data_IF_172218451892
#
_entry.id   IF_172218451892
#
_cell.length_a   1.000
_cell.length_b   1.000
_cell.length_c   1.000
_cell.angle_alpha   90.00
_cell.angle_beta   90.00
_cell.angle_gamma   90.00
#
_symmetry.space_group_name_H-M   'P 1'
#
loop_
_entity.id
_entity.type
_entity.pdbx_description
1 polymer ?
#
# COMPACT_ATOMS: atom_id res chain seq x y z
N UNK A 1 -1.03 13.10 5.28
CA UNK A 1 -2.04 13.13 5.40
C UNK A 1 -2.63 11.99 6.54
N UNK A 2 -3.19 12.01 8.01
CA UNK A 2 -3.92 11.39 8.79
C UNK A 2 -5.22 11.14 8.61
N UNK A 3 -5.58 9.90 9.41
CA UNK A 3 -7.01 9.84 10.24
C UNK A 3 -6.95 10.01 11.51
N UNK A 4 -7.73 11.16 12.20
CA UNK A 4 -7.46 11.05 13.94
C UNK A 4 -9.26 10.48 14.02
N UNK A 5 -9.39 9.53 15.18
CA UNK A 5 -10.67 9.94 16.14
C UNK A 5 -10.68 10.57 17.39
N UNK A 6 -11.87 11.33 17.29
CA UNK A 6 -12.14 12.18 18.50
C UNK A 6 -13.12 11.90 18.87
N UNK A 7 -13.05 11.58 20.44
CA UNK A 7 -14.63 10.98 20.93
C UNK A 7 -15.10 12.50 21.65
N UNK A 8 -16.76 12.31 21.43
CA UNK A 8 -17.00 13.42 21.71
C UNK A 8 -18.51 12.97 22.35
N UNK A 9 -18.62 12.76 23.60
CA UNK A 9 -19.65 12.17 24.75
C UNK A 9 -19.35 10.65 24.76
N UNK A 10 -20.41 9.90 23.94
CA UNK A 10 -20.65 8.60 24.09
C UNK A 10 -20.50 8.21 22.40
N UNK A 11 -20.07 8.94 21.71
CA UNK A 11 -19.79 8.69 20.58
C UNK A 11 -18.20 9.31 19.94
N UNK A 12 -18.10 8.68 18.61
CA UNK A 12 -16.69 8.87 18.29
C UNK A 12 -16.24 9.37 16.63
N UNK A 13 -15.74 10.14 16.21
CA UNK A 13 -15.98 10.53 14.64
C UNK A 13 -14.46 10.76 14.50
N UNK A 14 -14.35 10.49 13.11
CA UNK A 14 -13.30 10.32 12.23
C UNK A 14 -12.73 11.60 11.81
N UNK A 15 -11.59 12.63 11.72
CA UNK A 15 -11.34 13.89 11.12
C UNK A 15 -10.30 13.29 10.14
N UNK A 16 -9.89 13.82 8.86
CA UNK A 16 -9.34 13.43 7.75
C UNK A 16 -8.36 14.78 8.35
N UNK A 17 -6.83 14.45 8.76
CA UNK A 17 -5.74 15.85 8.80
C UNK A 17 -5.03 15.85 7.91
N UNK A 18 -4.84 17.02 7.81
CA UNK A 18 -3.98 17.67 6.58
C UNK A 18 -2.97 18.61 6.98
N UNK A 19 -1.72 18.69 6.64
CA UNK A 19 -1.16 20.01 6.97
C UNK A 19 -1.38 21.16 5.90
N UNK A 20 -1.39 22.14 6.23
CA UNK A 20 -1.21 22.95 5.10
C UNK A 20 -0.35 24.22 5.45
N UNK A 21 0.64 24.37 4.85
CA UNK A 21 1.75 25.28 5.63
C UNK A 21 1.98 25.62 7.27
N UNK A 22 1.19 26.50 8.21
CA UNK A 22 1.67 26.62 9.34
C UNK A 22 0.35 26.02 9.74
N UNK A 23 -1.17 25.76 9.23
CA UNK A 23 -2.21 24.91 10.06
C UNK A 23 -2.78 23.58 9.83
N UNK A 24 -3.18 23.10 10.85
CA UNK A 24 -3.73 21.65 10.88
C UNK A 24 -5.02 21.66 10.31
N UNK A 25 -5.46 21.15 8.92
CA UNK A 25 -6.92 21.49 8.58
C UNK A 25 -7.61 20.03 9.40
N UNK A 26 -8.52 19.94 9.84
CA UNK A 26 -9.04 18.61 10.55
C UNK A 26 -10.73 18.31 9.34
N UNK A 27 -10.62 17.55 8.98
CA UNK A 27 -12.43 17.66 7.87
C UNK A 27 -12.74 16.33 8.09
N UNK A 28 -14.03 16.88 8.38
CA UNK A 28 -14.79 15.52 9.60
C UNK A 28 -15.20 14.64 8.12
N UNK A 29 -15.04 13.34 8.50
CA UNK A 29 -15.13 11.72 7.74
C UNK A 29 -16.51 11.26 7.94
N UNK A 30 -17.25 11.98 9.26
CA UNK A 30 -17.66 10.39 9.48
C UNK A 30 -18.12 10.28 11.03
N UNK A 31 -19.26 9.62 11.72
CA UNK A 31 -18.88 8.29 12.89
C UNK A 31 -18.06 7.82 12.56
N UNK A 32 -17.36 7.25 13.41
CA UNK A 32 -16.02 6.31 13.41
C UNK A 32 -16.26 4.69 12.94
N UNK A 33 -17.85 4.36 13.30
CA UNK A 33 -18.49 2.98 13.01
C UNK A 33 -19.28 3.04 11.79
N UNK A 34 -19.20 4.63 11.42
CA UNK A 34 -19.82 4.73 10.64
C UNK A 34 -19.19 3.58 8.93
N UNK A 35 -19.66 2.99 8.19
CA UNK A 35 -18.93 1.90 7.44
C UNK A 35 -18.30 2.67 6.08
N UNK A 36 -18.58 3.67 5.44
CA UNK A 36 -17.31 4.26 4.89
C UNK A 36 -16.64 4.75 5.71
N UNK A 37 -16.07 5.20 7.02
CA UNK A 37 -14.88 5.41 7.92
C UNK A 37 -14.32 4.29 8.17
N UNK A 38 -14.91 3.06 8.68
CA UNK A 38 -14.18 1.84 8.56
C UNK A 38 -13.41 1.92 7.51
N UNK A 39 -14.31 1.42 6.50
CA UNK A 39 -13.68 1.34 5.07
C UNK A 39 -12.03 2.20 4.72
N UNK A 40 -12.42 3.54 5.14
CA UNK A 40 -10.70 4.40 4.81
C UNK A 40 -9.85 4.10 5.63
N UNK A 41 -10.45 3.82 6.93
CA UNK A 41 -9.68 3.76 7.95
C UNK A 41 -8.76 2.23 7.78
N UNK A 42 -9.65 1.15 7.52
CA UNK A 42 -8.95 0.07 6.37
C UNK A 42 -8.02 -0.12 5.56
N UNK A 43 -8.65 0.45 4.85
CA UNK A 43 -7.50 1.05 3.39
C UNK A 43 -6.36 1.73 3.71
N UNK A 44 -6.54 2.17 4.51
CA UNK A 44 -5.28 3.02 4.88
C UNK A 44 -4.59 2.54 6.22
N UNK A 45 -4.88 1.22 6.64
CA UNK A 45 -3.93 0.55 7.05
C UNK A 45 -3.03 -0.66 6.45
N UNK A 46 -4.21 -0.93 5.50
CA UNK A 46 -3.48 -2.17 4.44
C UNK A 46 -2.27 -1.21 3.22
N UNK A 47 -1.99 -0.10 3.50
CA UNK A 47 -1.22 0.88 2.99
C UNK A 47 -0.32 1.33 3.89
N UNK A 48 -0.13 0.97 5.19
CA UNK A 48 0.61 1.85 5.85
C UNK A 48 1.46 0.76 6.61
N UNK A 49 1.65 -0.46 6.11
CA UNK A 49 1.60 -2.19 6.54
C UNK A 49 2.02 -3.25 5.66
N UNK A 50 2.74 -4.20 5.67
CA UNK A 50 2.52 -5.85 4.87
C UNK A 50 1.82 -6.73 5.62
N UNK A 51 0.30 -6.53 4.97
CA UNK A 51 -0.28 -7.32 5.69
C UNK A 51 0.03 -8.91 6.15
N UNK A 52 -0.27 -9.27 6.92
CA UNK A 52 0.06 -10.65 7.49
C UNK A 52 0.26 -11.77 6.86
N UNK A 53 -1.63 -11.98 6.02
CA UNK A 53 -1.42 -12.85 4.57
C UNK A 53 -0.35 -13.00 3.84
N UNK A 54 0.80 -11.97 3.63
CA UNK A 54 1.36 -12.41 2.98
C UNK A 54 2.78 -12.51 3.31
N UNK A 55 2.93 -13.02 4.65
CA UNK A 55 4.19 -13.66 5.29
C UNK A 55 4.67 -14.53 4.58
N UNK A 56 4.07 -15.32 4.03
CA UNK A 56 4.93 -16.32 2.78
C UNK A 56 6.10 -15.97 2.19
N UNK A 57 5.59 -14.47 1.48
CA UNK A 57 6.41 -14.07 0.74
C UNK A 57 7.63 -13.05 1.00
N UNK A 58 7.81 -12.99 2.62
CA UNK A 58 9.41 -12.79 3.15
C UNK A 58 9.62 -13.46 4.02
N UNK A 59 9.80 -14.49 3.86
CA UNK A 59 10.24 -15.96 4.18
C UNK A 59 11.51 -15.83 5.26
N UNK A 60 12.33 -14.70 4.53
CA UNK A 60 13.81 -14.96 5.23
C UNK A 60 14.00 -13.48 6.00
N UNK A 61 13.05 -12.52 6.54
CA UNK A 61 12.78 -11.56 7.63
C UNK A 61 11.04 -11.88 7.99
N UNK A 62 11.16 -11.12 9.26
CA UNK A 62 9.99 -10.65 9.92
C UNK A 62 9.35 -9.43 9.44
N UNK A 63 8.11 -9.60 9.28
CA UNK A 63 7.14 -7.97 8.70
C UNK A 63 7.32 -6.92 9.27
N UNK A 64 7.64 -6.55 10.99
CA UNK A 64 8.28 -6.00 11.23
C UNK A 64 9.08 -4.81 11.48
N UNK A 65 10.44 -5.90 10.67
CA UNK A 65 11.63 -5.08 10.19
C UNK A 65 11.56 -4.65 8.86
N UNK A 66 10.64 -4.59 8.17
CA UNK A 66 10.43 -4.17 6.88
C UNK A 66 9.63 -2.63 6.61
N UNK A 67 10.41 -1.38 5.73
CA UNK A 67 9.85 -0.41 5.92
C UNK A 67 9.40 -0.15 5.00
N UNK A 68 8.11 -0.32 4.92
CA UNK A 68 7.02 0.05 2.75
C UNK A 68 7.90 0.80 2.72
N UNK A 69 8.10 1.76 2.65
CA UNK A 69 8.63 2.89 1.98
C UNK A 69 9.92 2.29 1.51
N UNK A 70 11.18 2.52 2.48
CA UNK A 70 12.58 2.58 2.53
C UNK A 70 13.13 0.97 1.86
N UNK A 71 12.23 -0.10 1.68
CA UNK A 71 12.23 -1.15 1.23
C UNK A 71 11.60 -1.74 -0.03
N UNK A 72 10.73 -0.84 -0.81
CA UNK A 72 9.33 -0.78 -1.88
C UNK A 72 10.38 -1.77 -2.79
N UNK A 73 11.48 -1.54 -3.36
CA UNK A 73 12.27 -2.09 -4.11
C UNK A 73 12.20 -3.91 -4.00
N UNK A 74 12.60 -4.24 -2.46
CA UNK A 74 12.43 -5.76 -2.25
C UNK A 74 11.31 -6.32 -2.27
N UNK A 75 9.62 -5.44 -1.52
CA UNK A 75 8.40 -5.60 -1.35
C UNK A 75 7.80 -5.69 -3.19
N UNK A 76 8.69 -4.84 -3.96
CA UNK A 76 7.93 -5.24 -5.36
C UNK A 76 8.38 -6.30 -5.98
N UNK A 77 9.66 -6.68 -5.80
CA UNK A 77 10.55 -7.50 -6.44
C UNK A 77 9.88 -9.05 -5.97
N UNK A 78 9.64 -9.06 -4.45
CA UNK A 78 9.22 -10.57 -3.87
C UNK A 78 7.13 -10.65 -4.26
N UNK A 79 6.74 -9.62 -4.25
CA UNK A 79 5.55 -9.61 -5.06
C UNK A 79 5.40 -10.11 -6.70
N UNK A 80 6.29 -9.11 -7.13
CA UNK A 80 5.88 -10.09 -8.31
C UNK A 80 6.42 -10.74 -9.33
N UNK A 81 7.70 -11.46 -8.19
CA UNK A 81 8.14 -12.63 -8.47
C UNK A 81 7.57 -13.68 -7.70
N UNK A 82 6.98 -13.72 -6.76
CA UNK A 82 6.38 -14.71 -5.74
C UNK A 82 4.66 -14.52 -5.37
N UNK A 83 4.49 -13.46 -5.80
CA UNK A 83 2.96 -13.34 -5.32
C UNK A 83 2.08 -13.54 -5.57
N UNK A 84 1.15 -13.58 -5.45
CA UNK A 84 -0.85 -13.74 -6.30
C UNK A 84 -1.25 -12.50 -6.81
N UNK A 85 -2.35 -13.03 -7.08
CA UNK A 85 -2.84 -11.33 -7.77
C UNK A 85 -3.84 -10.61 -6.83
N UNK A 86 -3.93 -11.24 -5.37
CA UNK A 86 -4.65 -10.33 -4.00
C UNK A 86 -2.85 -9.72 -3.81
N UNK A 87 -1.97 -10.04 -3.96
CA UNK A 87 -0.46 -9.32 -3.74
C UNK A 87 -0.36 -8.14 -4.17
N UNK A 88 -0.24 -8.66 -5.31
CA UNK A 88 -0.21 -7.77 -6.74
C UNK A 88 -1.60 -5.69 -6.63
N UNK A 89 -2.69 -7.10 -6.31
CA UNK A 89 -3.96 -5.79 -5.61
C UNK A 89 -3.31 -4.62 -5.11
N UNK A 90 -2.88 -5.19 -3.54
CA UNK A 90 -2.25 -4.80 -2.86
C UNK A 90 -0.88 -3.69 -2.88
N UNK A 91 -0.20 -4.21 -3.89
CA UNK A 91 1.21 -3.74 -4.21
C UNK A 91 0.32 -2.46 -5.43
N UNK A 92 -0.35 -2.37 -6.03
CA UNK A 92 -0.90 -1.19 -6.80
C UNK A 92 -1.71 -0.41 -5.82
N UNK A 93 -2.20 -0.88 -4.69
CA UNK A 93 -2.57 0.23 -3.43
C UNK A 93 -1.51 1.28 -2.92
N UNK A 94 -0.58 0.36 -2.55
CA UNK A 94 0.70 1.06 -2.14
C UNK A 94 1.64 2.12 -2.68
N UNK A 95 2.03 1.26 -3.94
CA UNK A 95 3.21 1.90 -5.03
C UNK A 95 2.38 2.06 -5.84
N UNK A 96 3.01 3.50 -6.67
CA UNK A 96 2.36 4.33 -7.67
C UNK A 96 3.05 3.18 -8.75
N UNK A 97 1.93 3.59 -9.75
CA UNK A 97 2.54 2.73 -10.99
C UNK A 97 4.09 2.69 -11.68
N UNK A 98 4.46 4.43 -12.02
CA UNK A 98 5.85 4.52 -12.21
C UNK A 98 7.28 3.76 -11.62
N UNK A 99 7.11 3.79 -9.89
CA UNK A 99 7.25 3.44 -9.35
C UNK A 99 7.83 1.73 -9.61
N UNK A 100 6.54 1.09 -10.08
CA UNK A 100 6.35 -0.78 -9.99
C UNK A 100 7.01 -0.79 -11.45
N UNK A 101 6.58 0.09 -12.38
CA UNK A 101 7.33 -0.09 -13.70
C UNK A 101 8.92 0.02 -13.73
N UNK A 102 9.39 0.73 -13.19
CA UNK A 102 11.10 1.02 -13.27
C UNK A 102 11.73 0.23 -11.85
N UNK A 103 11.11 -0.57 -11.04
CA UNK A 103 11.64 -1.67 -10.39
C UNK A 103 11.32 -2.54 -11.10
N UNK A 104 10.55 -3.08 -11.68
CA UNK A 104 10.38 -4.15 -12.76
C UNK A 104 11.35 -4.23 -13.78
N UNK A 105 11.71 -3.15 -14.26
CA UNK A 105 12.83 -2.64 -15.75
C UNK A 105 14.02 -3.07 -14.93
N UNK A 106 14.36 -2.25 -13.43
CA UNK A 106 15.35 -1.94 -13.48
C UNK A 106 16.13 -3.65 -11.93
N UNK A 107 15.46 -4.38 -11.93
CA UNK A 107 15.54 -5.53 -11.19
C UNK A 107 16.74 -6.54 -11.85
N UNK A 108 17.03 -7.40 -10.75
CA UNK A 108 17.97 -8.34 -11.39
C UNK A 108 17.41 -9.57 -10.92
N UNK A 109 16.44 -9.58 -9.83
CA UNK A 109 15.87 -10.28 -8.82
C UNK A 109 14.50 -10.73 -9.87
N UNK A 110 14.11 -10.24 -10.40
CA UNK A 110 12.99 -11.00 -10.94
C UNK A 110 13.16 -11.60 -12.87
N UNK A 111 12.78 -12.36 -12.66
CA UNK A 111 13.05 -13.27 -13.98
C UNK A 111 12.88 -12.33 -14.87
N UNK A 112 13.06 -13.00 -16.38
CA UNK A 112 12.64 -12.38 -17.68
C UNK A 112 11.58 -12.95 -18.03
N UNK A 113 10.79 -14.01 -17.72
CA UNK A 113 9.67 -14.96 -17.81
C UNK A 113 8.69 -13.87 -16.80
N UNK A 114 8.79 -13.53 -15.75
CA UNK A 114 8.08 -12.68 -14.85
C UNK A 114 7.70 -11.63 -15.18
N UNK A 115 8.68 -10.64 -15.70
CA UNK A 115 9.11 -9.50 -16.35
C UNK A 115 8.28 -9.28 -17.22
N UNK A 116 8.45 -10.43 -18.34
CA UNK A 116 7.91 -10.34 -20.10
C UNK A 116 5.62 -10.28 -19.39
N UNK A 117 5.79 -11.13 -18.73
CA UNK A 117 4.18 -11.44 -18.37
C UNK A 117 3.62 -10.34 -17.46
N UNK A 118 4.44 -9.62 -16.80
CA UNK A 118 4.14 -7.95 -16.03
C UNK A 118 4.33 -6.83 -17.20
N UNK A 119 4.95 -6.75 -18.06
CA UNK A 119 5.09 -5.55 -19.09
C UNK A 119 3.27 -5.88 -19.59
N UNK A 120 3.56 -6.76 -20.25
CA UNK A 120 2.19 -6.93 -21.24
C UNK A 120 0.89 -6.84 -20.30
N UNK A 121 1.08 -7.68 -18.71
CA UNK A 121 -0.15 -7.07 -18.01
C UNK A 121 -0.11 -5.63 -17.39
N UNK A 122 0.18 -4.89 -17.59
CA UNK A 122 0.62 -3.32 -17.10
C UNK A 122 0.40 -2.66 -18.66
N UNK A 123 0.66 -3.14 -19.30
CA UNK A 123 0.68 -2.33 -21.28
C UNK A 123 1.39 -1.82 -21.55
N UNK A 124 2.52 -2.03 -20.81
CA UNK A 124 4.08 -1.33 -21.09
C UNK A 124 5.16 -1.64 -22.37
N UNK A 125 4.47 -2.91 -22.94
CA UNK A 125 5.16 -3.44 -24.48
C UNK A 125 4.36 -2.72 -25.06
N UNK A 126 4.81 -2.08 -26.24
CA UNK A 126 3.99 -1.89 -27.79
C UNK A 126 4.19 -2.62 -28.45
N UNK A 127 2.72 -3.11 -28.84
CA UNK A 127 2.34 -4.29 -29.25
C UNK A 127 3.27 -4.53 -31.16
#
# INVERSE_FOLDING_TARGET
MGVIIKRIGRREYAYLVAREGKRVKHTYLGPADGPKVIKIISDKKETSAIPARFRPLFWDTSLSKIHIKINARYIIERVLEFGNMDAVKWLQKVYSFQTVINILNMSRIITDKSRNFWLIWFGVTDA
#
